data_IF_919956200612
#
_entry.id   IF_919956200612
#
_cell.length_a   1.000
_cell.length_b   1.000
_cell.length_c   1.000
_cell.angle_alpha   90.00
_cell.angle_beta   90.00
_cell.angle_gamma   90.00
#
_symmetry.space_group_name_H-M   'P 1'
#
loop_
_entity.id
_entity.type
_entity.pdbx_description
1 polymer ?
#
# COMPACT_ATOMS: atom_id res chain seq x y z
N UNK A 1 -2.56 -10.33 -18.41
CA UNK A 1 -3.88 -10.58 -17.37
C UNK A 1 -3.66 -11.61 -16.26
N UNK A 2 -4.39 -10.95 -15.10
CA UNK A 2 -4.42 -11.74 -13.68
C UNK A 2 -5.24 -12.75 -13.90
N UNK A 3 -4.71 -14.27 -14.21
CA UNK A 3 -5.74 -15.62 -14.51
C UNK A 3 -6.41 -15.62 -13.21
N UNK A 4 -6.06 -15.05 -12.11
CA UNK A 4 -6.57 -15.45 -10.59
C UNK A 4 -7.65 -14.36 -10.04
N UNK A 5 -8.86 -14.49 -9.60
CA UNK A 5 -9.56 -13.74 -8.80
C UNK A 5 -9.70 -13.59 -7.84
N UNK A 6 -8.40 -14.72 -6.80
CA UNK A 6 -8.19 -14.35 -5.11
C UNK A 6 -6.99 -13.82 -5.13
N UNK A 7 -5.99 -13.09 -6.38
CA UNK A 7 -4.78 -12.44 -6.11
C UNK A 7 -5.21 -11.42 -5.27
N UNK A 8 -6.15 -10.56 -5.50
CA UNK A 8 -6.49 -9.23 -4.78
C UNK A 8 -6.82 -9.56 -3.44
N UNK A 9 -6.24 -9.25 -2.24
CA UNK A 9 -6.55 -9.47 -0.46
C UNK A 9 -6.99 -8.37 0.10
N UNK A 10 -7.39 -8.17 1.36
CA UNK A 10 -6.56 -7.03 2.75
C UNK A 10 -5.61 -7.45 3.31
N UNK A 11 -5.44 -6.17 3.11
CA UNK A 11 -4.06 -5.63 3.62
C UNK A 11 -3.59 -5.37 5.27
N UNK A 12 -3.05 -6.12 5.78
CA UNK A 12 -3.38 -5.95 7.26
C UNK A 12 -2.15 -5.11 7.77
N UNK A 13 -2.52 -3.86 8.37
CA UNK A 13 -1.47 -3.13 8.95
C UNK A 13 -0.57 -3.35 10.49
N UNK A 14 -1.27 -4.68 10.90
CA UNK A 14 -0.84 -5.30 12.10
C UNK A 14 0.01 -6.35 11.83
N UNK A 15 0.17 -7.17 10.62
CA UNK A 15 1.10 -8.32 10.84
C UNK A 15 2.43 -7.26 9.54
N UNK A 16 3.36 -7.75 10.64
CA UNK A 16 5.07 -7.53 10.65
C UNK A 16 5.40 -7.80 9.07
N UNK A 17 5.34 -9.07 8.60
CA UNK A 17 5.64 -9.42 7.33
C UNK A 17 5.06 -8.71 6.69
N UNK A 18 3.94 -8.28 5.97
CA UNK A 18 3.11 -8.03 5.45
C UNK A 18 3.55 -6.27 5.18
N UNK A 19 3.77 -5.74 6.13
CA UNK A 19 4.42 -4.33 6.54
C UNK A 19 6.10 -4.62 5.71
N UNK A 20 6.62 -5.38 6.52
CA UNK A 20 8.14 -5.26 5.81
C UNK A 20 8.11 -5.73 3.94
N UNK A 21 7.22 -6.18 3.62
CA UNK A 21 6.87 -6.80 2.25
C UNK A 21 6.26 -4.82 1.30
N UNK A 22 5.48 -5.06 2.03
CA UNK A 22 5.04 -3.60 1.49
C UNK A 22 6.34 -2.54 1.60
N UNK A 23 7.11 -2.02 2.18
CA UNK A 23 8.40 -1.53 2.70
C UNK A 23 9.19 -1.41 1.40
N UNK A 24 9.59 -2.83 1.44
CA UNK A 24 10.31 -3.40 0.07
C UNK A 24 9.49 -2.89 -1.32
N UNK A 25 8.66 -2.96 -1.39
CA UNK A 25 7.50 -2.68 -2.73
C UNK A 25 7.99 -1.23 -2.88
N UNK A 26 7.69 -0.59 -1.84
CA UNK A 26 7.75 0.76 -2.13
C UNK A 26 9.18 1.28 -2.15
N UNK A 27 10.00 0.76 -1.58
CA UNK A 27 11.26 0.90 -2.08
C UNK A 27 11.94 0.97 -3.54
N UNK A 28 11.34 -0.17 -4.26
CA UNK A 28 11.60 -0.08 -5.61
C UNK A 28 10.75 0.45 -6.36
N UNK A 29 9.47 1.12 -6.05
CA UNK A 29 8.62 1.63 -6.73
C UNK A 29 8.95 3.37 -6.68
N UNK A 30 9.15 4.10 -5.21
CA UNK A 30 9.71 5.01 -5.13
C UNK A 30 10.95 5.54 -4.84
N UNK A 31 11.84 4.70 -4.70
CA UNK A 31 13.45 4.62 -3.74
C UNK A 31 13.50 4.90 -2.68
N UNK A 32 14.79 4.70 -1.82
CA UNK A 32 14.71 4.80 -0.86
C UNK A 32 14.24 6.13 -0.10
N UNK A 33 14.79 6.93 -0.45
CA UNK A 33 14.15 8.64 -0.11
C UNK A 33 12.64 8.67 -0.23
N UNK A 34 11.83 7.60 -0.32
CA UNK A 34 10.49 8.20 -0.27
C UNK A 34 9.83 8.66 1.19
N UNK A 35 10.39 8.33 2.52
CA UNK A 35 10.18 8.31 3.56
C UNK A 35 10.00 10.02 3.44
N UNK A 36 10.91 10.66 3.00
CA UNK A 36 10.94 12.41 3.06
C UNK A 36 9.51 13.24 1.86
N UNK A 37 8.49 12.62 1.71
CA UNK A 37 7.77 13.19 1.19
C UNK A 37 6.63 13.36 2.44
N UNK A 38 5.96 14.57 2.18
CA UNK A 38 4.54 15.09 2.98
C UNK A 38 3.42 13.67 3.02
N UNK A 39 3.35 13.07 2.43
CA UNK A 39 2.39 11.82 2.87
C UNK A 39 2.72 10.58 3.70
N UNK A 40 3.96 10.75 4.00
CA UNK A 40 4.61 10.25 5.44
C UNK A 40 3.91 10.86 6.94
N UNK A 41 4.15 12.10 7.03
CA UNK A 41 4.21 13.23 7.94
C UNK A 41 2.39 12.98 8.22
N UNK A 42 1.83 12.88 6.98
CA UNK A 42 0.44 13.42 7.55
C UNK A 42 -0.08 12.00 7.78
N UNK A 43 0.73 10.90 7.89
CA UNK A 43 0.04 9.24 8.52
C UNK A 43 1.15 9.70 9.98
N UNK A 44 1.92 9.72 10.81
CA UNK A 44 2.49 9.98 11.92
C UNK A 44 1.67 9.99 12.28
N UNK A 45 1.67 9.11 13.24
CA UNK A 45 0.21 9.19 14.66
C UNK A 45 -0.98 8.87 13.97
N UNK A 46 -1.27 8.46 12.77
CA UNK A 46 -2.61 7.87 11.98
C UNK A 46 -3.02 6.44 12.48
N UNK A 47 -3.97 6.29 12.28
CA UNK A 47 -4.22 4.80 11.71
C UNK A 47 -5.03 4.62 10.40
N UNK A 48 -4.94 3.88 10.13
CA UNK A 48 -5.44 2.90 8.65
C UNK A 48 -6.79 2.88 8.78
N UNK A 49 -7.19 3.25 7.46
CA UNK A 49 -9.19 2.93 8.17
C UNK A 49 -9.12 1.32 7.55
N UNK A 50 -9.42 0.68 8.70
CA UNK A 50 -10.27 -0.54 8.77
C UNK A 50 -11.00 -1.06 7.69
N UNK A 51 -10.28 -2.33 6.61
CA UNK A 51 -11.06 -2.53 5.94
C UNK A 51 -10.89 -2.31 4.54
N UNK A 52 -10.44 -0.84 4.74
CA UNK A 52 -10.01 -0.16 2.73
C UNK A 52 -8.58 -0.59 2.16
N UNK A 53 -7.86 -1.34 2.54
CA UNK A 53 -6.66 -1.37 2.46
C UNK A 53 -6.72 -2.41 1.56
N UNK A 54 -5.94 -3.06 0.70
CA UNK A 54 -5.97 -3.98 -0.01
C UNK A 54 -4.37 -4.29 -0.83
N UNK A 55 -4.12 -5.47 -1.01
CA UNK A 55 -2.81 -6.03 -1.55
C UNK A 55 -2.96 -6.80 -2.60
N UNK A 56 -2.43 -6.68 -4.03
CA UNK A 56 -1.80 -8.00 -4.96
C UNK A 56 -1.18 -8.98 -5.05
N UNK A 57 -1.36 -9.76 -4.23
CA UNK A 57 -0.46 -11.10 -4.08
C UNK A 57 -0.19 -11.87 -5.41
N UNK A 58 0.70 -12.02 -5.78
CA UNK A 58 1.20 -13.28 -6.67
C UNK A 58 2.06 -14.07 -6.67
N UNK A 59 1.66 -15.75 -6.46
CA UNK A 59 2.34 -16.76 -6.37
C UNK A 59 3.85 -17.03 -7.45
N UNK A 60 4.77 -17.08 -6.61
CA UNK A 60 5.91 -17.40 -7.82
C UNK A 60 7.01 -18.61 -6.94
N UNK A 61 7.40 -19.44 -7.30
CA UNK A 61 7.68 -21.08 -7.70
C UNK A 61 8.60 -20.77 -6.52
N UNK A 62 9.71 -20.40 -6.43
CA UNK A 62 10.88 -19.72 -5.72
C UNK A 62 10.85 -19.05 -4.28
N UNK A 63 9.84 -18.03 -4.49
CA UNK A 63 9.62 -16.95 -3.47
C UNK A 63 8.02 -17.17 -2.65
N UNK A 64 7.22 -18.00 -3.10
CA UNK A 64 6.02 -17.96 -2.46
C UNK A 64 4.93 -17.19 -3.25
N UNK A 65 3.92 -16.95 -1.94
CA UNK A 65 3.12 -15.69 -2.76
C UNK A 65 3.52 -14.13 -2.05
N UNK A 66 4.16 -13.79 -2.64
CA UNK A 66 4.58 -12.45 -2.33
C UNK A 66 3.73 -10.95 -2.95
N UNK A 67 3.93 -9.69 -2.29
CA UNK A 67 3.06 -8.57 -2.44
C UNK A 67 3.75 -7.97 -3.49
N UNK A 68 2.97 -7.40 -4.73
CA UNK A 68 3.19 -7.12 -6.16
C UNK A 68 2.37 -5.59 -6.05
N UNK A 69 1.41 -5.12 -5.56
CA UNK A 69 0.89 -3.92 -5.39
C UNK A 69 0.19 -3.62 -3.68
N UNK A 70 -0.03 -2.68 -3.83
CA UNK A 70 -1.03 -2.37 -1.94
C UNK A 70 -1.53 -0.88 -2.96
N UNK A 71 -2.48 -0.74 -2.07
CA UNK A 71 -3.18 0.17 -1.81
C UNK A 71 -3.53 0.47 -0.37
N UNK A 72 -3.53 1.26 0.30
CA UNK A 72 -4.09 1.92 1.91
C UNK A 72 -4.94 3.48 1.97
N UNK A 73 -5.48 3.06 2.77
CA UNK A 73 -6.01 4.45 3.08
C UNK A 73 -5.90 5.12 4.87
N UNK A 74 -6.23 6.05 4.81
CA UNK A 74 -5.70 6.72 6.00
C UNK A 74 -6.81 7.61 6.87
N UNK A 75 -6.84 7.56 7.83
CA UNK A 75 -7.87 8.57 8.70
C UNK A 75 -7.14 9.81 8.84
N UNK A 76 -7.48 11.55 8.44
CA UNK A 76 -7.31 12.61 8.23
C UNK A 76 -8.23 13.54 9.10
N UNK A 77 -7.63 14.49 9.49
CA UNK A 77 -8.32 15.86 9.78
C UNK A 77 -7.36 17.06 8.79
N UNK A 78 -9.16 17.58 8.34
CA UNK A 78 -8.15 18.56 6.71
C UNK A 78 -8.74 20.11 7.71
N UNK A 79 -7.96 21.27 7.81
CA UNK A 79 -8.19 22.53 8.19
C UNK A 79 -8.05 22.85 9.57
N UNK A 80 -8.52 24.10 10.00
CA UNK A 80 -8.53 24.47 11.33
C UNK A 80 -9.82 23.94 12.39
N UNK A 81 -10.74 23.31 11.54
CA UNK A 81 -12.25 23.13 11.78
C UNK A 81 -12.03 21.40 11.89
N UNK A 82 -10.90 20.91 11.91
CA UNK A 82 -10.38 19.52 11.99
C UNK A 82 -11.46 18.77 10.98
N UNK A 83 -12.20 19.19 9.95
CA UNK A 83 -12.87 18.42 8.67
C UNK A 83 -12.03 16.61 8.60
N UNK A 84 -12.92 15.65 9.58
CA UNK A 84 -12.68 14.60 9.04
C UNK A 84 -12.46 14.19 7.57
N UNK A 85 -11.24 13.30 6.91
CA UNK A 85 -11.47 13.34 5.69
C UNK A 85 -10.47 11.89 5.58
N UNK A 86 -10.55 11.06 4.39
CA UNK A 86 -9.48 9.89 4.33
C UNK A 86 -8.36 10.04 3.28
N UNK A 87 -7.21 9.81 3.35
CA UNK A 87 -6.43 9.71 2.38
C UNK A 87 -5.68 8.54 1.78
N UNK A 88 -5.60 8.82 0.53
CA UNK A 88 -5.66 7.17 -0.31
C UNK A 88 -4.13 7.71 0.21
N UNK A 89 -3.31 6.52 0.12
CA UNK A 89 -1.92 6.11 0.41
C UNK A 89 -1.62 5.44 1.23
N UNK A 90 -0.22 4.82 1.31
CA UNK A 90 0.33 4.81 -0.10
C UNK A 90 -0.40 4.01 -1.32
N UNK A 91 -0.60 4.18 -2.33
CA UNK A 91 -0.50 3.14 -3.54
C UNK A 91 0.66 2.71 -4.23
N UNK A 92 0.81 1.46 -4.61
CA UNK A 92 2.24 1.28 -4.89
C UNK A 92 2.18 -0.03 -5.78
N UNK A 93 2.71 -0.40 -7.19
CA UNK A 93 2.91 -1.54 -8.02
C UNK A 93 4.23 -1.72 -8.94
N UNK A 94 4.24 -2.50 -8.31
CA UNK A 94 6.12 -3.46 -9.16
C UNK A 94 6.09 -2.71 -9.95
N UNK A 95 7.29 -1.89 -10.23
CA UNK A 95 7.46 -1.25 -11.31
C UNK A 95 7.61 -2.39 -12.84
N UNK A 96 7.67 -3.67 -13.05
CA UNK A 96 7.36 -4.17 -14.09
C UNK A 96 6.22 -4.66 -14.57
N UNK A 97 5.01 -3.92 -13.76
CA UNK A 97 3.58 -4.44 -13.89
C UNK A 97 3.09 -3.33 -13.81
N UNK A 98 4.14 -2.12 -14.25
CA UNK A 98 3.41 -1.02 -13.74
C UNK A 98 2.32 -0.29 -15.27
N UNK A 99 1.38 0.50 -15.39
CA UNK A 99 0.87 0.40 -17.11
C UNK A 99 -0.42 -0.14 -17.26
N UNK A 100 -0.04 -1.31 -17.10
CA UNK A 100 -1.26 -2.74 -16.83
C UNK A 100 -2.40 -2.82 -16.34
N UNK A 101 -2.48 -1.62 -15.55
CA UNK A 101 -4.58 -1.25 -14.99
C UNK A 101 -4.74 -1.45 -13.84
N UNK A 102 -3.16 -2.20 -12.88
CA UNK A 102 -3.33 -2.77 -11.71
C UNK A 102 -3.09 -1.74 -10.38
N UNK A 103 -3.12 -0.23 -10.80
CA UNK A 103 -3.14 1.08 -10.12
C UNK A 103 -4.12 1.51 -10.16
#
# INVERSE_FOLDING_TARGET
>A
MLTNPDCIKPFNHDNSALIAQADGLLDRAFGIGRRTKTSYRLREGERPVKGLSFGLYLDDEKTGSTLRAVISFWHLCIGEQGHRAVMLGPIAVEPHLQGTGLG
#
